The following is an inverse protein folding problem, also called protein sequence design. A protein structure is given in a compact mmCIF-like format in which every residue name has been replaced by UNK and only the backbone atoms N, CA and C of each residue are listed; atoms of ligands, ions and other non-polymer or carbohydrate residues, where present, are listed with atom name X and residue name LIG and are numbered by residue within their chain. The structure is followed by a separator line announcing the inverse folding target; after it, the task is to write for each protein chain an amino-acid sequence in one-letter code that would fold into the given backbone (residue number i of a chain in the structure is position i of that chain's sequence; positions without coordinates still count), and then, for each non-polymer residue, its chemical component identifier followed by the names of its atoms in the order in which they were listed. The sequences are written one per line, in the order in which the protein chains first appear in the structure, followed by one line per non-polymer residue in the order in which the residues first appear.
data_IF_853121369198
#
_entry.id   IF_853121369198
#
_cell.length_a   1.000
_cell.length_b   1.000
_cell.length_c   1.000
_cell.angle_alpha   90.00
_cell.angle_beta   90.00
_cell.angle_gamma   90.00
#
_symmetry.space_group_name_H-M   'P 1'
#
loop_
_entity.id
_entity.type
_entity.pdbx_description
1 polymer ?
#
# COMPACT_ATOMS: atom_id res chain seq x y z
N UNK A 1 -31.85 27.83 -30.22
CA UNK A 1 -32.60 26.65 -31.48
C UNK A 1 -31.32 24.94 -31.50
N UNK A 2 -31.78 24.48 -31.79
CA UNK A 2 -31.39 22.80 -31.92
C UNK A 2 -30.02 23.20 -33.00
N UNK A 3 -30.43 24.39 -34.21
CA UNK A 3 -29.51 24.38 -35.35
C UNK A 3 -28.18 24.75 -34.55
N UNK A 4 -27.72 25.50 -33.30
CA UNK A 4 -26.50 25.78 -32.90
C UNK A 4 -26.43 24.95 -31.82
N UNK A 5 -26.81 24.08 -31.28
CA UNK A 5 -26.35 23.06 -30.07
C UNK A 5 -25.31 22.12 -31.03
N UNK A 6 -24.39 21.34 -30.19
CA UNK A 6 -23.23 20.14 -30.89
C UNK A 6 -23.71 19.46 -31.43
N UNK A 7 -22.83 18.45 -32.01
CA UNK A 7 -23.58 17.63 -32.77
C UNK A 7 -24.33 16.17 -32.13
N UNK A 8 -23.46 15.73 -30.66
CA UNK A 8 -23.95 15.28 -30.16
C UNK A 8 -25.16 15.25 -29.41
N UNK A 9 -25.71 16.18 -29.50
CA UNK A 9 -27.43 16.60 -29.25
C UNK A 9 -28.21 16.76 -30.21
N UNK A 10 -28.07 16.46 -31.35
CA UNK A 10 -28.29 16.51 -32.89
C UNK A 10 -28.95 15.21 -33.69
N UNK A 11 -28.14 14.49 -33.33
CA UNK A 11 -27.90 13.09 -33.41
C UNK A 11 -29.13 11.75 -33.22
N UNK A 12 -29.59 10.74 -33.78
CA UNK A 12 -30.14 9.87 -33.60
C UNK A 12 -29.70 9.37 -32.40
N UNK A 13 -29.87 9.03 -30.95
CA UNK A 13 -29.59 8.22 -30.27
C UNK A 13 -30.56 7.14 -30.39
N UNK A 14 -29.20 5.96 -30.29
CA UNK A 14 -29.75 4.33 -30.22
C UNK A 14 -29.58 4.00 -28.89
N UNK A 15 -30.67 2.97 -28.12
CA UNK A 15 -30.57 2.61 -27.19
C UNK A 15 -30.27 1.03 -27.36
N UNK A 16 -29.26 0.49 -27.24
CA UNK A 16 -28.77 -0.50 -26.82
C UNK A 16 -29.48 -1.77 -25.88
N UNK A 17 -29.61 -2.98 -26.14
CA UNK A 17 -30.32 -3.69 -25.15
C UNK A 17 -29.41 -4.26 -23.97
N UNK A 18 -29.61 -4.39 -22.74
CA UNK A 18 -28.76 -4.66 -20.74
C UNK A 18 -27.83 -5.82 -21.85
N UNK A 19 -28.47 -7.03 -22.53
CA UNK A 19 -27.40 -7.85 -22.43
C UNK A 19 -26.21 -7.99 -22.96
N UNK A 20 -26.21 -6.58 -24.52
CA UNK A 20 -25.57 -7.01 -25.33
C UNK A 20 -24.05 -5.74 -25.49
N UNK A 21 -24.24 -5.53 -23.79
CA UNK A 21 -22.97 -4.73 -23.29
C UNK A 21 -22.46 -4.89 -22.03
N UNK A 22 -23.11 -5.99 -21.87
CA UNK A 22 -22.81 -6.27 -20.30
C UNK A 22 -21.54 -5.97 -19.48
N UNK A 23 -20.78 -6.72 -20.19
CA UNK A 23 -19.11 -6.30 -19.88
C UNK A 23 -18.92 -4.87 -20.12
N UNK A 24 -19.58 -3.92 -20.35
CA UNK A 24 -18.81 -2.13 -20.71
C UNK A 24 -20.33 -1.47 -20.15
N UNK A 25 -21.15 -2.16 -19.15
CA UNK A 25 -22.11 -1.56 -18.40
C UNK A 25 -21.55 -1.51 -16.63
N UNK A 26 -21.41 0.25 -16.55
CA UNK A 26 -20.88 1.21 -15.99
C UNK A 26 -22.70 0.94 -14.31
N UNK A 27 -22.39 0.64 -13.29
CA UNK A 27 -23.31 0.74 -12.49
C UNK A 27 -23.94 2.39 -12.15
N UNK A 28 -22.72 3.67 -12.70
CA UNK A 28 -22.96 4.97 -12.48
C UNK A 28 -22.60 5.33 -14.15
N UNK A 29 -23.85 6.45 -14.39
CA UNK A 29 -23.40 7.14 -15.40
C UNK A 29 -21.97 7.48 -15.71
N UNK A 30 -21.24 7.46 -17.11
CA UNK A 30 -20.04 7.71 -16.97
C UNK A 30 -19.82 9.33 -17.09
N UNK A 31 -18.61 9.93 -15.94
CA UNK A 31 -18.79 11.43 -15.48
C UNK A 31 -19.62 11.68 -14.57
N UNK A 32 -20.52 11.24 -14.29
CA UNK A 32 -21.85 11.38 -13.06
C UNK A 32 -20.63 11.73 -11.80
N UNK A 33 -21.01 12.76 -10.41
CA UNK A 33 -20.75 12.93 -9.65
C UNK A 33 -19.88 11.39 -9.28
N UNK A 34 -21.00 10.76 -8.97
CA UNK A 34 -20.47 9.40 -8.13
C UNK A 34 -19.87 8.50 -8.68
N UNK A 35 -19.77 8.21 -10.59
CA UNK A 35 -18.75 7.66 -11.05
C UNK A 35 -17.24 8.18 -10.73
N UNK A 36 -17.28 9.54 -10.92
CA UNK A 36 -16.17 10.08 -10.50
C UNK A 36 -15.34 9.68 -9.21
N UNK A 37 -16.24 9.89 -8.19
CA UNK A 37 -16.03 8.95 -6.57
C UNK A 37 -15.68 7.49 -6.86
N UNK A 38 -16.38 6.84 -7.57
CA UNK A 38 -15.80 5.92 -7.80
C UNK A 38 -14.72 5.07 -8.66
N UNK A 39 -14.40 6.09 -9.40
CA UNK A 39 -13.18 6.11 -10.06
C UNK A 39 -12.11 6.52 -9.74
N UNK A 40 -12.37 7.37 -9.06
CA UNK A 40 -10.76 7.94 -7.92
C UNK A 40 -10.51 6.65 -6.77
N UNK A 41 -11.69 6.13 -6.23
CA UNK A 41 -11.20 4.91 -5.48
C UNK A 41 -10.55 3.90 -6.07
N UNK A 42 -10.72 3.72 -7.66
CA UNK A 42 -10.23 2.45 -8.69
C UNK A 42 -8.44 2.91 -8.65
N UNK A 43 -8.74 4.40 -8.77
CA UNK A 43 -7.47 4.64 -9.71
C UNK A 43 -6.33 4.62 -8.11
N UNK A 44 -6.83 4.85 -6.99
CA UNK A 44 -6.07 4.93 -5.28
C UNK A 44 -5.66 3.87 -5.14
N UNK A 45 -6.70 2.24 -5.46
CA UNK A 45 -6.18 0.97 -5.01
C UNK A 45 -5.07 1.30 -6.57
N UNK A 46 -5.09 1.14 -7.92
CA UNK A 46 -4.49 0.65 -8.73
C UNK A 46 -2.84 1.30 -8.48
N UNK A 47 -2.71 2.54 -7.88
CA UNK A 47 -1.81 3.53 -7.42
C UNK A 47 -0.47 2.49 -6.08
N UNK A 48 -1.73 2.22 -4.94
CA UNK A 48 -1.22 1.27 -4.24
C UNK A 48 -0.52 -0.15 -4.27
N UNK A 49 -1.16 -0.77 -5.37
CA UNK A 49 -0.66 -1.84 -6.01
C UNK A 49 0.60 -1.85 -6.93
N UNK A 50 0.80 -0.49 -7.58
CA UNK A 50 1.70 -0.38 -8.40
C UNK A 50 2.94 0.01 -7.51
N UNK A 51 2.72 0.92 -5.74
CA UNK A 51 3.73 1.14 -4.92
C UNK A 51 4.19 -0.70 -4.90
N UNK A 52 3.13 -1.39 -3.91
CA UNK A 52 3.60 -2.55 -3.84
C UNK A 52 4.32 -3.57 -4.20
N UNK A 53 4.43 -3.62 -5.74
CA UNK A 53 5.22 -4.53 -6.94
C UNK A 53 6.29 -3.61 -7.17
N UNK A 54 6.50 -2.40 -6.62
CA UNK A 54 7.66 -1.76 -7.53
C UNK A 54 9.01 -2.27 -6.81
N UNK A 55 10.09 -2.29 -7.69
CA UNK A 55 11.62 -2.89 -7.17
C UNK A 55 12.08 -2.22 -6.38
N UNK A 56 11.69 -0.49 -6.17
CA UNK A 56 12.07 0.24 -5.29
C UNK A 56 12.14 1.09 -3.86
N UNK A 57 10.68 0.15 -3.66
CA UNK A 57 9.89 -0.21 -2.60
C UNK A 57 9.92 -1.34 -1.97
N UNK A 58 8.51 -1.74 -1.80
CA UNK A 58 8.03 -3.63 -1.27
C UNK A 58 8.65 -4.27 -2.42
N UNK A 59 9.01 -4.50 -3.27
CA UNK A 59 8.93 -5.45 -4.06
C UNK A 59 7.88 -6.78 -3.92
N UNK A 60 6.92 -6.27 -3.91
CA UNK A 60 6.27 -7.74 -3.63
C UNK A 60 6.19 -8.38 -4.99
N UNK A 61 6.57 -9.44 -5.21
CA UNK A 61 6.82 -10.50 -6.46
C UNK A 61 6.20 -12.07 -5.66
N UNK A 62 6.15 -13.19 -6.42
CA UNK A 62 5.98 -14.13 -5.73
C UNK A 62 7.63 -14.99 -5.52
N UNK A 63 7.34 -15.18 -4.50
CA UNK A 63 8.15 -15.62 -3.73
C UNK A 63 9.29 -14.47 -2.83
N UNK A 64 8.85 -13.37 -2.64
CA UNK A 64 8.93 -12.36 -1.60
C UNK A 64 9.52 -12.46 -0.16
N UNK A 65 8.71 -13.64 0.23
CA UNK A 65 9.03 -14.61 1.59
C UNK A 65 9.27 -16.01 1.20
N UNK A 66 9.99 -16.78 1.46
CA UNK A 66 10.57 -17.88 1.84
C UNK A 66 9.46 -18.49 2.92
N UNK A 67 8.41 -18.10 3.15
CA UNK A 67 7.37 -19.11 3.75
C UNK A 67 6.58 -19.69 3.15
N UNK A 68 5.78 -20.52 3.38
CA UNK A 68 4.77 -21.37 2.67
C UNK A 68 3.35 -21.51 3.25
N UNK A 69 2.19 -21.71 2.87
CA UNK A 69 1.05 -21.74 3.37
C UNK A 69 0.55 -19.97 3.31
N UNK A 70 -1.03 -20.34 2.94
CA UNK A 70 -2.00 -18.91 2.62
C UNK A 70 -1.43 -18.06 3.79
N UNK A 71 -2.17 -19.11 4.97
CA UNK A 71 -2.23 -17.98 6.56
C UNK A 71 -0.96 -16.78 6.42
N UNK A 72 0.23 -17.94 6.57
CA UNK A 72 1.73 -17.04 6.88
C UNK A 72 2.19 -16.26 5.58
N UNK A 73 1.99 -16.59 4.38
CA UNK A 73 1.88 -16.10 3.18
C UNK A 73 1.25 -14.35 3.68
N UNK A 74 0.48 -14.46 3.71
CA UNK A 74 -1.21 -13.70 3.91
C UNK A 74 -0.36 -12.52 5.58
N UNK A 75 0.19 -13.20 6.19
CA UNK A 75 0.66 -12.18 7.43
C UNK A 75 2.18 -11.67 6.96
N UNK A 76 3.02 -12.08 5.89
CA UNK A 76 4.03 -11.44 5.90
C UNK A 76 3.61 -10.38 4.64
N UNK A 77 2.82 -10.20 4.00
CA UNK A 77 1.85 -9.14 3.03
C UNK A 77 1.10 -8.44 3.73
N UNK A 78 0.91 -8.45 4.92
CA UNK A 78 0.33 -7.97 5.85
C UNK A 78 1.52 -6.48 6.36
N UNK A 79 2.43 -7.22 6.69
CA UNK A 79 3.45 -6.39 7.08
C UNK A 79 4.22 -5.69 6.24
N UNK A 80 4.37 -6.12 5.28
CA UNK A 80 4.46 -5.17 3.74
C UNK A 80 3.73 -4.02 3.42
N UNK A 81 2.38 -4.07 3.71
CA UNK A 81 1.33 -3.62 3.44
C UNK A 81 1.17 -2.23 4.24
N UNK A 82 1.91 -2.94 5.32
CA UNK A 82 1.27 -1.64 6.81
C UNK A 82 3.14 -0.64 6.58
N UNK A 83 4.18 -1.51 6.19
CA UNK A 83 5.35 -0.57 5.82
C UNK A 83 4.85 0.55 4.67
N UNK A 84 4.44 -0.27 3.84
CA UNK A 84 3.99 0.54 2.62
C UNK A 84 3.21 1.92 2.97
N UNK A 85 2.19 1.95 3.81
CA UNK A 85 1.05 2.77 5.05
C UNK A 85 1.95 3.75 5.22
N UNK A 86 3.08 3.34 6.08
CA UNK A 86 3.43 4.37 7.18
C UNK A 86 4.46 4.83 5.67
N UNK A 87 5.17 4.47 4.61
CA UNK A 87 6.27 5.00 3.85
C UNK A 87 5.23 6.28 3.04
N UNK A 88 4.54 5.76 2.53
CA UNK A 88 3.08 7.21 2.07
C UNK A 88 2.67 8.14 2.94
N UNK A 89 2.32 7.67 3.98
CA UNK A 89 1.82 8.58 4.92
C UNK A 89 3.09 9.53 5.01
N UNK A 90 4.15 9.19 5.60
CA UNK A 90 4.64 10.08 5.60
C UNK A 90 5.64 10.96 4.65
N UNK A 91 5.26 10.18 3.58
CA UNK A 91 5.93 11.37 2.32
C UNK A 91 5.18 12.38 1.90
N UNK A 92 3.67 11.57 2.19
CA UNK A 92 2.63 12.67 2.20
C UNK A 92 2.89 13.67 2.97
N UNK A 93 2.91 13.21 4.72
CA UNK A 93 2.99 14.38 5.75
C UNK A 93 4.32 15.56 5.55
N UNK A 94 5.02 15.13 5.12
CA UNK A 94 6.38 15.83 4.78
C UNK A 94 6.13 16.92 3.54
N UNK A 95 5.37 16.27 2.77
CA UNK A 95 5.03 17.28 1.24
C UNK A 95 4.00 18.37 1.98
N UNK A 96 3.52 18.14 2.88
CA UNK A 96 1.80 19.21 3.83
C UNK A 96 2.39 19.96 4.87
N UNK A 97 3.69 19.65 5.24
CA UNK A 97 4.24 20.25 6.99
C UNK A 97 3.65 19.35 7.85
N UNK A 98 2.93 18.44 7.69
CA UNK A 98 2.27 17.83 8.70
C UNK A 98 2.95 17.04 9.99
N UNK A 99 3.40 17.53 11.17
CA UNK A 99 3.86 16.80 11.93
C UNK A 99 3.04 16.69 13.51
N UNK A 100 2.05 16.75 13.66
CA UNK A 100 1.35 16.27 14.85
C UNK A 100 0.79 14.93 15.26
N UNK A 101 1.10 14.04 13.94
CA UNK A 101 1.12 12.89 14.56
C UNK A 101 2.56 12.19 14.67
N UNK A 102 2.50 10.97 15.43
CA UNK A 102 3.89 10.70 15.49
C UNK A 102 4.04 9.10 14.24
N UNK A 103 3.17 9.32 13.62
CA UNK A 103 2.98 8.16 12.35
C UNK A 103 3.53 9.19 10.82
N UNK A 104 3.32 10.49 11.33
CA UNK A 104 3.60 11.82 10.36
C UNK A 104 5.27 11.95 9.89
N UNK A 105 5.90 12.28 11.73
CA UNK A 105 7.34 12.43 11.69
C UNK A 105 8.10 11.55 10.42
N UNK A 106 9.68 11.84 10.35
CA UNK A 106 10.26 11.26 9.73
C UNK A 106 10.84 9.58 10.87
N UNK A 107 11.29 8.54 9.89
CA UNK A 107 11.57 7.95 11.41
C UNK A 107 12.64 8.50 12.05
N UNK A 108 12.83 8.35 12.79
CA UNK A 108 13.46 8.53 14.59
C UNK A 108 14.66 7.97 14.17
N UNK A 109 15.95 8.82 14.96
CA UNK A 109 17.21 7.96 14.44
C UNK A 109 17.35 6.44 14.33
N UNK A 110 17.81 6.10 13.93
CA UNK A 110 18.01 4.67 14.03
C UNK A 110 19.00 4.68 15.17
N UNK A 111 18.74 4.18 16.27
CA UNK A 111 19.75 4.10 17.57
C UNK A 111 20.40 2.07 17.42
N UNK A 112 20.18 1.87 16.86
CA UNK A 112 20.71 0.37 16.50
C UNK A 112 20.00 -0.34 17.35
N UNK A 113 20.39 -2.02 17.47
CA UNK A 113 19.86 -3.23 18.65
C UNK A 113 20.38 -3.04 19.46
N UNK A 114 20.45 -2.79 20.80
CA UNK A 114 21.00 -3.22 22.37
C UNK A 114 20.08 -4.09 22.77
N UNK A 115 21.28 -5.13 22.64
CA UNK A 115 20.80 -5.91 23.64
C UNK A 115 20.83 -6.09 25.57
N UNK A 116 20.09 -6.15 26.33
CA UNK A 116 19.57 -6.10 27.75
C UNK A 116 20.00 -6.85 28.32
N UNK A 117 20.81 -7.23 29.52
CA UNK A 117 21.44 -8.36 30.11
C UNK A 117 19.62 -8.68 30.99
N UNK A 118 19.54 -9.98 32.08
CA UNK A 118 18.51 -9.77 32.63
C UNK A 118 18.69 -9.05 33.35
N UNK A 119 19.41 -7.87 33.71
CA UNK A 119 18.79 -6.84 34.94
C UNK A 119 18.52 -5.68 34.01
N UNK A 120 18.44 -5.39 33.26
CA UNK A 120 17.90 -4.30 31.80
C UNK A 120 19.15 -3.19 31.55
N UNK A 121 20.45 -3.86 31.72
CA UNK A 121 21.56 -3.22 31.36
C UNK A 121 21.74 -3.85 29.88
N UNK A 122 22.59 -2.26 29.24
CA UNK A 122 23.10 -3.13 27.87
C UNK A 122 24.34 -3.96 27.97
N UNK A 123 24.22 -5.21 27.33
CA UNK A 123 25.09 -5.93 27.43
C UNK A 123 26.54 -5.67 26.71
N UNK A 124 27.27 -5.60 27.61
CA UNK A 124 29.00 -5.20 27.56
C UNK A 124 29.46 -5.74 26.73
N UNK A 125 29.33 -7.70 26.22
CA UNK A 125 29.58 -8.25 25.58
C UNK A 125 28.95 -7.97 23.69
N UNK A 126 30.49 -7.93 23.21
CA UNK A 126 30.10 -7.33 21.73
C UNK A 126 28.84 -8.42 20.90
N UNK A 127 28.30 -7.68 19.78
CA UNK A 127 27.64 -8.79 19.30
C UNK A 127 27.06 -9.83 18.81
N UNK A 128 25.60 -9.71 19.39
CA UNK A 128 25.33 -11.63 19.96
C UNK A 128 26.52 -12.64 18.34
N UNK A 129 27.11 -13.41 18.65
CA UNK A 129 27.34 -14.12 17.28
C UNK A 129 26.33 -15.30 17.45
N UNK A 130 25.65 -15.32 16.02
CA UNK A 130 24.95 -16.59 15.90
C UNK A 130 25.68 -17.54 15.35
N UNK A 131 26.83 -17.52 15.23
CA UNK A 131 27.52 -18.65 14.56
C UNK A 131 28.21 -18.91 16.19
N UNK A 132 28.22 -18.34 17.00
CA UNK A 132 28.80 -19.04 18.42
C UNK A 132 28.34 -18.99 19.36
N UNK A 133 26.98 -19.33 19.89
CA UNK A 133 25.86 -18.62 20.80
C UNK A 133 26.30 -19.13 21.92
N UNK A 134 25.90 -18.21 22.97
CA UNK A 134 26.59 -18.32 24.26
C UNK A 134 26.00 -20.13 25.12
N UNK A 135 26.76 -20.81 26.07
CA UNK A 135 26.20 -22.39 26.20
C UNK A 135 25.07 -22.08 26.94
N UNK A 136 24.38 -21.16 27.67
CA UNK A 136 23.25 -20.89 28.08
C UNK A 136 21.52 -21.48 27.51
N UNK A 137 21.78 -21.06 25.89
CA UNK A 137 20.92 -21.60 25.24
C UNK A 137 21.05 -22.75 24.63
N UNK A 138 22.38 -23.70 24.51
CA UNK A 138 22.27 -24.73 24.54
C UNK A 138 21.67 -25.76 24.30
N UNK A 139 20.29 -25.85 25.07
CA UNK A 139 19.97 -26.73 26.63
C UNK A 139 18.66 -27.11 25.70
#
# INVERSE_FOLDING_TARGET
PLDTAPKACRQATITVPGPVLAKLRQRDPWRSPTWIDSYARRSAIEGIFGNLRSQSTQNIKRGFCRVVGLVTTSLMLTFEAVAANIRLLRKWAKRVGLTSDPLCVPFPVDHGFEELDENGQICPAGPFDFDDPPDDLAA
#
